data_IF_452473316032
#
_entry.id   IF_452473316032
#
_cell.length_a   1.000
_cell.length_b   1.000
_cell.length_c   1.000
_cell.angle_alpha   90.00
_cell.angle_beta   90.00
_cell.angle_gamma   90.00
#
_symmetry.space_group_name_H-M   'P 1'
#
loop_
_entity.id
_entity.type
_entity.pdbx_description
1 polymer ?
#
# COMPACT_ATOMS: atom_id res chain seq x y z
N UNK A 1 22.81 2.35 -19.15
CA UNK A 1 22.67 4.21 -19.46
C UNK A 1 21.77 4.48 -18.67
N UNK A 2 20.71 3.89 -18.20
CA UNK A 2 19.48 4.73 -16.86
C UNK A 2 19.70 4.48 -15.88
N UNK A 3 20.87 4.47 -15.23
CA UNK A 3 21.79 4.06 -14.09
C UNK A 3 22.29 5.40 -13.76
N UNK A 4 23.06 6.07 -14.93
CA UNK A 4 24.18 7.16 -14.71
C UNK A 4 23.39 8.84 -14.73
N UNK A 5 23.34 9.40 -14.10
CA UNK A 5 23.05 11.12 -14.28
C UNK A 5 23.50 11.43 -15.75
N UNK A 6 22.69 12.31 -16.19
CA UNK A 6 22.90 13.33 -17.33
C UNK A 6 24.21 14.42 -16.99
N UNK A 7 25.08 13.87 -18.01
CA UNK A 7 26.06 15.40 -18.21
C UNK A 7 25.24 16.91 -18.44
N UNK A 8 25.29 17.62 -17.76
CA UNK A 8 24.67 19.16 -17.31
C UNK A 8 24.83 19.54 -18.84
N UNK A 9 23.22 20.06 -19.57
CA UNK A 9 23.20 20.47 -20.60
C UNK A 9 22.55 21.90 -19.46
N UNK A 10 23.61 23.39 -20.39
CA UNK A 10 23.42 24.35 -19.97
C UNK A 10 22.25 25.21 -20.15
N UNK A 11 21.19 25.11 -20.48
CA UNK A 11 19.81 25.56 -21.26
C UNK A 11 18.71 24.93 -20.27
N UNK A 12 19.03 24.19 -18.90
CA UNK A 12 17.81 23.82 -18.23
C UNK A 12 17.49 24.37 -16.93
N UNK A 13 16.53 24.83 -16.35
CA UNK A 13 16.43 24.94 -14.93
C UNK A 13 16.67 23.71 -14.08
N UNK A 14 17.05 23.88 -12.85
CA UNK A 14 17.18 23.10 -12.04
C UNK A 14 15.56 22.17 -11.59
N UNK A 15 14.90 22.55 -12.08
CA UNK A 15 13.14 21.90 -11.73
C UNK A 15 13.20 20.78 -12.71
N UNK A 16 13.54 21.94 -14.35
CA UNK A 16 13.44 20.94 -15.61
C UNK A 16 14.59 20.10 -15.58
N UNK A 17 15.46 20.26 -15.22
CA UNK A 17 16.53 19.02 -14.86
C UNK A 17 16.33 17.58 -13.86
N UNK A 18 15.36 18.31 -12.49
CA UNK A 18 15.13 17.61 -11.77
C UNK A 18 13.67 16.38 -13.08
N UNK A 19 13.18 17.01 -12.94
CA UNK A 19 11.62 16.28 -13.82
C UNK A 19 12.07 15.30 -15.22
N UNK A 20 13.10 15.73 -16.23
CA UNK A 20 14.22 15.21 -16.63
C UNK A 20 14.65 13.86 -16.44
N UNK A 21 15.26 13.96 -15.16
CA UNK A 21 15.71 12.92 -14.41
C UNK A 21 15.02 11.88 -13.77
N UNK A 22 13.63 12.58 -13.57
CA UNK A 22 12.60 11.30 -13.05
C UNK A 22 12.08 11.02 -14.18
N UNK A 23 11.89 11.17 -15.10
CA UNK A 23 11.58 10.91 -16.43
C UNK A 23 12.32 9.84 -17.03
N UNK A 24 13.47 9.63 -16.91
CA UNK A 24 14.41 9.00 -17.42
C UNK A 24 13.95 7.87 -16.87
N UNK A 25 14.38 7.91 -15.33
CA UNK A 25 14.72 6.88 -14.00
C UNK A 25 12.89 5.51 -14.78
N UNK A 26 12.44 6.08 -14.82
CA UNK A 26 10.84 5.58 -15.46
C UNK A 26 10.37 5.15 -16.66
N UNK A 27 11.46 5.84 -17.77
CA UNK A 27 11.48 5.50 -19.25
C UNK A 27 12.90 3.79 -18.87
N UNK A 28 13.61 3.75 -17.86
CA UNK A 28 14.45 2.78 -18.04
C UNK A 28 14.29 1.67 -17.26
N UNK A 29 12.95 2.14 -16.54
CA UNK A 29 12.52 1.07 -15.47
C UNK A 29 11.35 0.44 -16.51
N UNK A 30 10.59 1.08 -17.31
CA UNK A 30 9.58 0.31 -18.50
C UNK A 30 10.69 -0.48 -19.27
N UNK A 31 12.10 -0.29 -19.35
CA UNK A 31 12.79 -1.49 -20.15
C UNK A 31 13.19 -2.57 -19.39
N UNK A 32 13.60 -1.95 -18.13
CA UNK A 32 14.31 -2.88 -17.55
C UNK A 32 14.30 -2.68 -16.02
N UNK A 33 13.80 -3.20 -15.33
CA UNK A 33 13.24 -3.27 -13.53
C UNK A 33 14.37 -3.23 -12.75
N UNK A 34 15.51 -3.94 -13.41
CA UNK A 34 16.69 -4.06 -12.79
C UNK A 34 17.34 -2.28 -12.10
N UNK A 35 17.06 -1.82 -13.02
CA UNK A 35 17.83 -0.04 -12.99
C UNK A 35 16.73 0.41 -12.22
N UNK A 36 16.07 0.21 -11.50
CA UNK A 36 15.26 0.96 -10.45
C UNK A 36 15.25 -0.01 -9.06
N UNK A 37 15.96 -1.07 -9.16
CA UNK A 37 16.63 -2.01 -8.01
C UNK A 37 17.56 -1.29 -7.77
N UNK A 38 18.74 -1.26 -8.61
CA UNK A 38 19.94 -0.50 -8.18
C UNK A 38 19.68 0.62 -7.86
N UNK A 39 18.99 1.48 -8.60
CA UNK A 39 18.42 2.83 -8.05
C UNK A 39 18.21 3.01 -6.10
N UNK A 40 17.28 2.51 -6.22
CA UNK A 40 16.47 2.40 -5.00
C UNK A 40 18.07 1.98 -3.54
N UNK A 41 18.47 0.83 -4.11
CA UNK A 41 19.84 0.53 -3.31
C UNK A 41 20.60 1.57 -3.17
N UNK A 42 21.27 2.39 -4.40
CA UNK A 42 21.97 3.55 -4.15
C UNK A 42 21.49 4.35 -3.09
N UNK A 43 19.94 5.08 -3.81
CA UNK A 43 19.58 5.74 -2.96
C UNK A 43 19.40 5.37 -1.18
N UNK A 44 18.85 4.31 -1.06
CA UNK A 44 19.45 3.40 0.30
C UNK A 44 20.23 3.89 1.07
N UNK A 45 21.47 3.37 0.50
CA UNK A 45 23.02 3.29 0.98
C UNK A 45 22.87 5.17 1.23
N UNK A 46 22.51 5.89 0.17
CA UNK A 46 22.88 7.57 0.19
C UNK A 46 21.98 8.00 1.76
N UNK A 47 20.51 7.47 1.94
CA UNK A 47 19.81 7.90 2.94
C UNK A 47 20.78 7.51 4.20
N UNK A 48 20.97 5.99 4.50
CA UNK A 48 21.81 5.64 5.71
C UNK A 48 23.06 6.37 5.64
N UNK A 49 23.97 7.42 4.76
CA UNK A 49 25.19 7.89 5.14
C UNK A 49 24.87 9.18 5.17
N UNK A 50 23.63 9.57 5.06
CA UNK A 50 23.00 11.62 4.85
C UNK A 50 23.67 12.34 6.01
N UNK A 51 23.98 11.62 7.24
CA UNK A 51 24.34 12.44 8.11
C UNK A 51 26.04 13.49 7.69
N UNK A 52 26.40 12.66 6.59
CA UNK A 52 28.07 13.05 6.17
C UNK A 52 27.73 14.62 5.16
N UNK A 53 26.48 14.70 5.16
CA UNK A 53 26.27 15.84 4.07
C UNK A 53 25.96 17.00 4.50
N UNK A 54 26.29 18.37 3.92
CA UNK A 54 25.22 19.32 4.41
C UNK A 54 24.22 19.78 4.80
N UNK A 55 23.49 20.23 6.08
CA UNK A 55 22.31 20.22 6.15
C UNK A 55 21.04 20.16 5.19
N UNK A 56 21.62 21.59 3.88
CA UNK A 56 20.58 22.29 3.28
C UNK A 56 20.49 20.72 1.88
N UNK A 57 21.65 19.86 1.71
CA UNK A 57 21.36 18.86 0.80
C UNK A 57 20.07 17.76 1.42
N UNK A 58 21.05 17.68 2.56
CA UNK A 58 20.04 16.43 3.48
C UNK A 58 18.60 16.54 3.32
N UNK A 59 18.20 17.66 3.77
CA UNK A 59 16.56 18.15 3.30
C UNK A 59 16.16 17.62 2.17
N UNK A 60 16.97 18.12 1.27
CA UNK A 60 16.62 17.92 -0.55
C UNK A 60 16.80 16.45 -0.97
N UNK A 61 17.49 16.20 -0.50
CA UNK A 61 17.80 14.27 -0.46
C UNK A 61 16.66 13.46 0.06
N UNK A 62 16.36 14.04 1.81
CA UNK A 62 15.61 13.52 2.35
C UNK A 62 13.67 13.51 1.79
N UNK A 63 13.58 14.96 1.15
CA UNK A 63 12.35 15.56 0.54
C UNK A 63 11.99 14.69 -0.84
N UNK A 64 12.98 14.46 -1.46
CA UNK A 64 13.00 13.75 -2.81
C UNK A 64 12.96 11.86 -2.94
N UNK A 65 13.69 11.49 -1.55
CA UNK A 65 13.33 10.13 -1.37
C UNK A 65 11.79 9.70 -0.85
N UNK A 66 11.34 10.68 0.17
CA UNK A 66 10.04 10.61 1.07
C UNK A 66 9.21 11.01 -0.19
N UNK A 67 9.08 11.99 -1.18
CA UNK A 67 8.54 12.21 -2.53
C UNK A 67 8.25 11.48 -3.72
N UNK A 68 9.28 10.51 -4.14
CA UNK A 68 9.34 9.92 -5.36
C UNK A 68 9.69 8.18 -4.94
N UNK A 69 10.98 8.27 -4.20
CA UNK A 69 11.45 6.79 -4.29
C UNK A 69 10.65 5.82 -3.32
N UNK A 70 10.21 6.67 -2.02
CA UNK A 70 9.49 5.66 -1.34
C UNK A 70 7.97 5.71 -1.69
N UNK A 71 7.47 6.47 -2.12
CA UNK A 71 5.68 6.18 -3.61
C UNK A 71 6.60 4.77 -4.50
N UNK A 72 7.73 4.92 -5.07
CA UNK A 72 8.27 4.27 -6.37
C UNK A 72 7.91 2.56 -5.16
N UNK A 73 9.26 2.79 -4.40
CA UNK A 73 9.22 1.52 -3.73
C UNK A 73 8.32 0.71 -3.21
N UNK A 74 6.89 1.14 -2.64
CA UNK A 74 6.01 1.40 -2.28
C UNK A 74 4.92 0.46 -3.70
N UNK A 75 4.83 1.36 -4.81
CA UNK A 75 4.39 0.54 -6.04
C UNK A 75 5.14 -0.84 -6.63
N UNK A 76 6.32 -0.90 -6.12
CA UNK A 76 6.94 -2.20 -6.54
C UNK A 76 6.69 -3.62 -5.44
N UNK A 77 6.17 -2.84 -4.50
CA UNK A 77 5.53 -3.94 -2.90
C UNK A 77 7.04 -4.04 -2.23
N UNK A 78 7.99 -3.20 -2.59
CA UNK A 78 9.40 -4.02 -1.74
C UNK A 78 9.17 -2.61 -0.97
N UNK A 79 8.43 -3.19 0.32
CA UNK A 79 8.19 -3.09 1.72
C UNK A 79 9.33 -2.50 2.80
N UNK A 80 9.99 -3.06 2.61
CA UNK A 80 11.16 -2.83 3.66
C UNK A 80 12.27 -1.47 3.41
N UNK A 81 12.48 -1.64 1.60
CA UNK A 81 12.57 -0.22 1.23
C UNK A 81 12.09 0.91 1.95
N UNK A 82 10.75 1.03 1.22
CA UNK A 82 10.10 1.62 1.27
C UNK A 82 9.95 2.15 2.78
N UNK A 83 9.76 1.12 4.26
CA UNK A 83 9.80 2.09 5.21
C UNK A 83 10.86 2.21 5.68
N UNK A 84 11.91 2.20 5.50
CA UNK A 84 13.24 2.41 6.03
C UNK A 84 13.30 4.24 4.83
N UNK A 85 13.27 4.23 3.96
CA UNK A 85 12.96 5.37 3.11
C UNK A 85 11.92 6.48 3.91
N UNK A 86 11.33 5.39 4.31
CA UNK A 86 10.11 6.76 4.94
C UNK A 86 10.66 7.50 6.79
N UNK A 87 11.00 6.23 7.02
CA UNK A 87 11.45 6.67 8.59
C UNK A 87 12.68 7.95 8.72
N UNK A 88 13.48 7.43 7.32
CA UNK A 88 15.28 7.93 7.80
C UNK A 88 15.10 9.52 6.93
N UNK A 89 13.90 9.39 5.90
CA UNK A 89 13.40 10.78 5.85
C UNK A 89 12.74 11.74 6.96
N UNK A 90 11.55 10.84 7.37
CA UNK A 90 11.19 11.37 8.41
C UNK A 90 11.98 12.21 9.60
N UNK A 91 13.42 11.28 9.78
CA UNK A 91 14.10 12.05 10.39
C UNK A 91 14.77 13.36 10.50
N UNK A 92 15.26 13.32 8.84
CA UNK A 92 15.95 14.53 8.38
C UNK A 92 14.20 15.72 8.37
N UNK A 93 13.34 15.25 7.74
CA UNK A 93 12.35 16.21 7.61
C UNK A 93 11.70 17.42 8.50
N UNK A 94 11.48 16.20 9.85
CA UNK A 94 10.89 16.80 10.67
C UNK A 94 11.26 16.50 12.19
N UNK A 95 12.65 16.46 12.52
CA UNK A 95 13.41 15.78 13.53
C UNK A 95 12.67 16.15 14.99
N UNK A 96 12.18 16.89 15.25
CA UNK A 96 11.25 17.19 16.13
C UNK A 96 9.88 15.79 16.42
N UNK A 97 9.39 16.12 15.40
CA UNK A 97 7.88 15.02 15.27
C UNK A 97 8.56 13.78 15.80
N UNK A 98 9.49 13.49 14.44
CA UNK A 98 10.70 12.10 15.34
C UNK A 98 11.00 11.64 16.23
N UNK A 99 11.65 12.43 17.44
CA UNK A 99 12.10 12.53 18.84
C UNK A 99 10.84 12.53 19.65
N UNK A 100 9.96 13.16 19.40
CA UNK A 100 8.28 12.93 20.40
C UNK A 100 7.95 11.31 19.97
N UNK A 101 7.40 10.85 18.55
CA UNK A 101 7.45 9.62 18.40
C UNK A 101 8.34 8.55 18.72
N UNK A 102 10.09 8.66 19.04
CA UNK A 102 10.48 8.11 19.29
C UNK A 102 10.64 7.59 20.29
N UNK A 103 10.83 8.75 21.30
CA UNK A 103 10.50 8.99 22.71
C UNK A 103 9.12 7.97 23.60
N UNK A 104 7.98 8.38 22.90
CA UNK A 104 6.77 7.98 23.22
C UNK A 104 7.05 6.31 22.77
N UNK A 105 7.71 5.68 22.30
CA UNK A 105 8.07 4.23 21.84
C UNK A 105 8.83 4.00 22.50
N UNK A 106 10.22 4.40 22.77
CA UNK A 106 11.27 4.05 24.10
C UNK A 106 10.67 3.86 25.54
N UNK A 107 9.80 5.05 25.89
CA UNK A 107 8.68 4.61 27.11
C UNK A 107 8.46 3.59 27.33
N UNK A 108 7.70 3.06 26.35
CA UNK A 108 6.61 2.01 26.85
C UNK A 108 7.47 0.83 25.42
N UNK A 109 8.40 0.49 25.94
CA UNK A 109 9.51 -0.45 24.88
C UNK A 109 9.44 -1.98 25.66
N UNK A 110 10.20 -1.53 27.09
CA UNK A 110 10.26 -2.33 27.93
C UNK A 110 9.08 -3.18 28.37
N UNK A 111 8.08 -3.33 28.37
CA UNK A 111 6.99 -3.79 29.12
C UNK A 111 6.38 -4.23 27.96
N UNK A 112 6.23 -3.72 26.58
CA UNK A 112 5.60 -4.31 25.70
C UNK A 112 5.99 -5.21 24.26
N UNK A 113 7.66 -5.46 24.42
CA UNK A 113 8.16 -6.17 23.79
C UNK A 113 8.01 -7.62 24.46
N UNK A 114 8.26 -7.57 26.13
CA UNK A 114 8.05 -9.04 26.57
C UNK A 114 6.68 -9.31 26.81
N UNK A 115 5.40 -8.40 26.61
CA UNK A 115 4.19 -8.82 26.38
C UNK A 115 3.77 -9.66 24.44
N UNK A 116 4.61 -9.18 23.18
CA UNK A 116 5.01 -9.63 22.34
C UNK A 116 5.44 -10.87 22.34
N UNK A 117 6.53 -11.32 23.32
CA UNK A 117 7.55 -12.37 23.59
C UNK A 117 6.79 -13.20 24.14
N UNK A 118 6.14 -13.37 25.08
CA UNK A 118 4.67 -13.76 25.62
C UNK A 118 3.76 -14.33 24.93
N UNK A 119 3.21 -13.20 24.00
CA UNK A 119 2.13 -14.05 23.34
C UNK A 119 3.41 -14.73 21.76
N UNK A 120 3.49 -14.45 21.50
CA UNK A 120 4.49 -15.39 20.65
C UNK A 120 4.78 -16.66 21.32
N UNK A 121 5.41 -16.94 22.42
CA UNK A 121 5.32 -18.37 22.54
C UNK A 121 4.14 -18.73 23.08
N UNK A 122 2.82 -18.23 23.43
CA UNK A 122 1.44 -18.41 24.04
C UNK A 122 1.06 -19.35 22.52
N UNK A 123 1.50 -18.47 21.39
CA UNK A 123 1.09 -19.16 19.99
C UNK A 123 1.55 -19.99 19.73
N UNK A 124 2.83 -19.96 19.97
CA UNK A 124 3.81 -21.48 19.86
C UNK A 124 3.70 -22.59 20.18
N UNK A 125 2.92 -22.55 21.37
CA UNK A 125 2.96 -23.92 22.09
C UNK A 125 1.23 -24.10 21.65
N UNK A 126 0.63 -23.32 21.21
CA UNK A 126 -0.61 -23.63 20.32
C UNK A 126 -0.67 -24.12 19.67
N UNK A 127 0.35 -23.59 18.26
CA UNK A 127 0.64 -23.75 17.22
C UNK A 127 1.86 -25.60 16.97
N UNK A 128 2.26 -26.05 18.02
CA UNK A 128 3.31 -27.01 17.73
C UNK A 128 1.92 -28.26 17.87
N UNK A 129 1.26 -28.21 18.87
CA UNK A 129 0.11 -29.22 18.52
C UNK A 129 -0.75 -29.85 17.43
N UNK A 130 -0.65 -28.73 16.80
CA UNK A 130 -1.72 -28.83 15.55
C UNK A 130 -0.59 -29.14 13.91
N UNK A 131 0.97 -28.94 14.11
CA UNK A 131 1.67 -28.46 12.75
C UNK A 131 3.27 -28.84 13.08
N UNK A 132 3.37 -30.05 12.40
CA UNK A 132 4.83 -30.27 12.12
C UNK A 132 4.85 -29.64 10.49
N UNK A 133 6.27 -28.87 10.27
CA UNK A 133 7.10 -28.04 11.19
C UNK A 133 6.25 -27.06 12.03
N UNK A 134 6.27 -26.42 13.18
CA UNK A 134 5.41 -25.35 14.05
C UNK A 134 6.13 -24.00 12.59
N UNK A 135 4.68 -23.56 12.19
CA UNK A 135 4.91 -21.78 11.49
C UNK A 135 5.85 -21.63 12.37
N UNK A 136 6.66 -20.44 11.45
CA UNK A 136 7.75 -19.25 11.75
C UNK A 136 6.78 -18.26 12.49
N UNK A 137 6.71 -17.58 13.65
CA UNK A 137 6.50 -17.18 14.39
C UNK A 137 7.56 -15.41 14.74
N UNK A 138 6.81 -14.31 14.01
CA UNK A 138 7.61 -13.03 13.84
C UNK A 138 7.00 -12.07 14.76
N UNK A 139 7.42 -11.28 15.92
CA UNK A 139 7.40 -9.70 16.25
C UNK A 139 7.57 -8.69 15.42
N UNK A 140 6.51 -8.11 15.01
CA UNK A 140 6.80 -6.66 14.24
C UNK A 140 6.77 -5.49 14.93
N UNK A 141 7.55 -4.59 14.90
CA UNK A 141 6.86 -3.12 15.16
C UNK A 141 6.73 -2.21 14.39
N UNK A 142 5.65 -1.52 14.28
CA UNK A 142 5.80 -0.38 13.21
C UNK A 142 6.86 0.81 12.97
N UNK A 143 7.00 0.86 12.16
CA UNK A 143 7.80 2.34 11.61
C UNK A 143 7.23 3.31 12.28
N UNK A 144 8.52 4.43 12.76
CA UNK A 144 8.04 5.61 13.73
C UNK A 144 7.03 6.77 12.62
N UNK A 145 7.48 6.57 11.24
CA UNK A 145 6.89 7.33 10.39
C UNK A 145 5.23 6.94 9.97
N UNK A 146 5.20 5.25 9.91
CA UNK A 146 3.84 4.72 9.93
C UNK A 146 3.09 5.00 11.42
N UNK A 147 3.62 5.89 12.31
CA UNK A 147 2.68 5.82 13.59
C UNK A 147 2.44 7.21 13.45
N UNK A 148 3.54 8.48 13.07
CA UNK A 148 3.72 9.87 12.88
C UNK A 148 1.94 9.87 12.15
N UNK A 149 2.36 8.93 11.06
CA UNK A 149 0.96 9.51 10.20
C UNK A 149 -0.69 8.85 10.67
N UNK A 150 -0.53 7.79 11.73
CA UNK A 150 -1.64 7.54 12.58
C UNK A 150 -2.58 8.58 13.04
N UNK A 151 -1.19 9.62 14.12
CA UNK A 151 -1.21 10.83 14.75
C UNK A 151 -1.91 11.29 14.09
N UNK A 152 -1.04 12.37 13.84
CA UNK A 152 -0.96 13.58 12.91
C UNK A 152 -1.86 13.91 11.65
N UNK A 153 -2.01 12.90 10.72
CA UNK A 153 -2.76 12.44 9.93
C UNK A 153 -4.01 12.22 10.36
N UNK A 154 -4.44 10.70 10.98
CA UNK A 154 -5.26 10.31 11.14
C UNK A 154 -6.31 10.27 12.69
N UNK A 155 -5.59 11.34 13.59
CA UNK A 155 -6.14 12.02 14.75
C UNK A 155 -6.28 10.89 15.35
N UNK A 156 -5.41 9.59 15.69
CA UNK A 156 -5.32 8.75 16.39
C UNK A 156 -4.49 8.99 17.48
N UNK A 157 -5.07 8.89 18.93
CA UNK A 157 -4.08 8.71 19.82
C UNK A 157 -3.15 7.31 19.83
N UNK A 158 -1.88 7.73 20.22
CA UNK A 158 -0.97 6.46 20.18
C UNK A 158 -1.41 5.39 20.90
N UNK A 159 -2.30 5.19 21.91
CA UNK A 159 -2.48 4.07 22.63
C UNK A 159 -3.96 3.52 22.05
N UNK A 160 -4.44 4.17 20.51
CA UNK A 160 -5.11 3.46 19.90
C UNK A 160 -4.79 2.75 18.44
N UNK A 161 -3.52 3.23 18.83
CA UNK A 161 -2.66 2.58 17.40
C UNK A 161 -2.74 0.75 17.63
N UNK A 162 -3.46 0.09 17.46
CA UNK A 162 -3.65 -1.31 18.02
C UNK A 162 -2.03 -2.17 16.99
N UNK A 163 -2.38 -1.62 15.68
CA UNK A 163 -0.73 -2.31 15.09
C UNK A 163 0.02 -1.78 15.25
N UNK A 164 0.54 -1.07 16.15
CA UNK A 164 2.10 -0.72 16.37
C UNK A 164 2.65 -1.92 16.97
N UNK A 165 2.42 -3.19 17.30
CA UNK A 165 2.77 -4.32 17.87
C UNK A 165 2.14 -5.32 17.01
N UNK A 166 2.85 -6.33 15.98
CA UNK A 166 2.04 -7.26 15.61
C UNK A 166 3.23 -8.82 15.68
N UNK A 167 2.04 -9.73 15.41
CA UNK A 167 2.78 -10.67 15.53
C UNK A 167 2.41 -10.97 14.11
N UNK A 168 3.65 -12.11 13.31
CA UNK A 168 3.58 -12.42 12.36
C UNK A 168 3.43 -14.12 11.84
N UNK A 169 2.75 -14.35 11.28
CA UNK A 169 3.15 -16.19 11.60
C UNK A 169 2.88 -16.42 9.76
N UNK A 170 3.75 -17.45 9.58
CA UNK A 170 3.96 -17.57 8.06
C UNK A 170 4.00 -19.18 8.24
N UNK A 171 3.04 -19.70 7.38
CA UNK A 171 2.87 -20.76 6.63
C UNK A 171 3.28 -21.47 6.02
N UNK A 172 3.43 -22.55 5.38
CA UNK A 172 3.24 -23.12 3.94
C UNK A 172 2.20 -22.83 3.02
N UNK A 173 0.84 -23.16 3.24
CA UNK A 173 -0.26 -23.51 2.46
C UNK A 173 -1.18 -22.14 2.55
N UNK A 174 -2.21 -22.02 1.93
CA UNK A 174 -3.39 -20.96 2.08
C UNK A 174 -4.40 -21.58 3.00
N UNK A 175 -4.62 -22.54 3.10
CA UNK A 175 -5.67 -23.84 3.94
C UNK A 175 -5.06 -23.08 5.26
N UNK A 176 -3.86 -23.13 5.22
CA UNK A 176 -3.16 -23.30 6.78
C UNK A 176 -3.09 -22.22 7.49
N UNK A 177 -3.32 -20.64 6.50
CA UNK A 177 -3.34 -19.84 6.69
C UNK A 177 -4.94 -19.80 7.41
N UNK A 178 -5.74 -19.85 6.97
CA UNK A 178 -7.12 -20.14 7.29
C UNK A 178 -7.09 -20.90 8.48
N UNK A 179 -6.60 -22.16 9.20
CA UNK A 179 -6.72 -22.87 9.79
C UNK A 179 -6.23 -22.35 11.15
N UNK A 180 -4.85 -21.95 10.93
CA UNK A 180 -4.00 -20.60 12.21
C UNK A 180 -5.05 -19.43 12.21
N UNK A 181 -5.76 -18.80 11.49
CA UNK A 181 -6.68 -17.88 11.67
C UNK A 181 -8.14 -18.61 12.68
N UNK A 182 -8.23 -19.35 12.39
CA UNK A 182 -9.49 -20.19 13.43
C UNK A 182 -8.70 -20.45 14.82
N UNK A 183 -7.61 -20.85 15.38
CA UNK A 183 -6.73 -20.91 16.16
C UNK A 183 -6.37 -19.98 16.75
N UNK A 184 -6.35 -18.60 16.40
CA UNK A 184 -5.88 -17.56 16.48
C UNK A 184 -7.46 -16.86 17.74
N UNK A 185 -8.53 -16.72 16.62
CA UNK A 185 -9.43 -16.52 17.05
C UNK A 185 -10.11 -17.58 18.79
N UNK A 186 -9.83 -18.76 18.61
CA UNK A 186 -10.17 -19.53 19.51
C UNK A 186 -8.96 -19.44 21.23
N UNK A 187 -8.03 -19.08 20.97
CA UNK A 187 -6.86 -18.33 21.71
C UNK A 187 -7.54 -16.96 22.29
N UNK A 188 -7.89 -16.45 21.47
CA UNK A 188 -7.79 -14.74 21.75
C UNK A 188 -9.08 -14.20 20.77
N UNK A 189 -9.62 -13.36 21.83
CA UNK A 189 -10.99 -12.72 21.65
C UNK A 189 -11.11 -11.79 20.08
N UNK A 190 -12.01 -12.02 18.62
CA UNK A 190 -11.36 -10.78 17.69
C UNK A 190 -11.88 -9.62 18.28
N UNK A 191 -11.00 -8.66 17.58
CA UNK A 191 -12.44 -7.08 17.87
C UNK A 191 -13.29 -7.49 16.36
N UNK A 192 -14.71 -6.90 16.84
CA UNK A 192 -15.16 -6.56 15.56
C UNK A 192 -15.18 -5.60 14.39
N UNK A 193 -15.16 -5.92 13.44
CA UNK A 193 -14.96 -4.67 12.00
C UNK A 193 -13.21 -4.81 11.73
N UNK A 194 -12.31 -5.87 12.53
CA UNK A 194 -11.00 -5.38 12.62
C UNK A 194 -10.14 -6.87 11.79
N UNK A 195 -11.15 -7.80 11.09
CA UNK A 195 -10.79 -8.60 10.24
C UNK A 195 -10.41 -8.52 8.65
N UNK A 196 -9.20 -8.47 8.09
CA UNK A 196 -9.51 -7.80 6.51
C UNK A 196 -8.53 -9.35 5.53
N UNK A 197 -9.01 -9.89 4.92
CA UNK A 197 -8.36 -10.69 4.00
C UNK A 197 -8.21 -10.29 2.82
N UNK A 198 -6.41 -9.88 2.67
CA UNK A 198 -6.18 -9.85 1.48
C UNK A 198 -5.53 -10.96 0.98
N UNK A 199 -5.98 -12.16 1.36
CA UNK A 199 -5.71 -13.45 0.77
C UNK A 199 -6.58 -13.94 -0.71
N UNK A 200 -7.51 -13.43 -0.30
CA UNK A 200 -9.31 -13.48 -1.37
C UNK A 200 -9.20 -12.19 -1.93
N UNK A 201 -8.72 -10.94 -1.95
CA UNK A 201 -8.76 -9.84 -2.01
C UNK A 201 -7.40 -8.98 -1.79
N UNK A 202 -6.12 -9.54 -2.92
CA UNK A 202 -5.11 -8.87 -2.94
C UNK A 202 -5.09 -7.23 -3.24
N UNK A 203 -4.57 -6.66 -2.26
CA UNK A 203 -4.01 -4.96 -2.93
C UNK A 203 -3.43 -5.05 -4.11
N UNK A 204 -3.45 -3.78 -4.47
CA UNK A 204 -3.13 -3.41 -6.01
C UNK A 204 -1.76 -3.59 -6.31
N UNK A 205 -0.76 -3.44 -5.17
CA UNK A 205 0.53 -3.87 -5.38
C UNK A 205 0.80 -5.35 -4.62
N UNK A 206 0.09 -6.29 -4.85
CA UNK A 206 -0.41 -7.90 -4.60
C UNK A 206 -0.37 -8.21 -3.16
N UNK A 207 0.04 -7.32 -2.69
CA UNK A 207 0.00 -7.56 -0.97
C UNK A 207 -1.20 -8.87 -0.99
N UNK A 208 -0.52 -9.67 0.22
CA UNK A 208 -1.63 -10.90 0.47
C UNK A 208 -1.02 -11.37 1.49
N UNK A 209 -2.29 -11.05 2.28
CA UNK A 209 -2.06 -11.67 4.35
C UNK A 209 -3.69 -11.49 4.33
N UNK A 210 -3.82 -12.72 5.44
CA UNK A 210 -4.94 -12.00 6.76
C UNK A 210 -4.31 -11.39 8.00
N UNK A 211 -5.06 -10.65 8.07
CA UNK A 211 -5.03 -9.54 9.09
C UNK A 211 -6.87 -9.74 10.04
N UNK A 212 -5.80 -9.85 11.33
CA UNK A 212 -7.05 -9.80 12.61
C UNK A 212 -6.65 -9.10 13.22
N UNK A 213 -7.52 -8.34 14.11
CA UNK A 213 -7.03 -7.52 16.05
C UNK A 213 -7.60 -8.05 16.52
N UNK A 214 -7.12 -8.71 17.34
CA UNK A 214 -7.56 -9.77 18.52
C UNK A 214 -6.61 -9.03 20.30
N UNK A 215 -7.77 -9.38 20.93
CA UNK A 215 -7.65 -8.78 22.70
C UNK A 215 -7.14 -10.32 23.42
N UNK A 216 -5.89 -10.15 24.02
CA UNK A 216 -5.28 -10.92 24.76
C UNK A 216 -6.34 -10.82 26.41
N UNK A 217 -5.62 -11.82 27.35
CA UNK A 217 -5.99 -11.73 28.75
C UNK A 217 -5.64 -10.51 29.24
N UNK A 218 -4.35 -10.19 28.97
CA UNK A 218 -3.98 -8.56 29.56
C UNK A 218 -4.94 -7.55 29.25
N UNK A 219 -5.75 -7.64 28.11
CA UNK A 219 -6.63 -6.66 27.73
C UNK A 219 -6.18 -5.66 26.88
N UNK A 220 -4.86 -6.54 26.20
CA UNK A 220 -4.06 -5.15 25.63
C UNK A 220 -4.38 -5.80 23.64
N UNK A 221 -4.52 -5.08 22.95
CA UNK A 221 -5.11 -5.30 21.06
C UNK A 221 -3.69 -5.49 21.11
N UNK A 222 -3.73 -6.49 20.22
CA UNK A 222 -3.01 -6.47 19.12
C UNK A 222 -3.30 -7.16 17.49
N UNK A 223 -2.46 -6.68 16.77
CA UNK A 223 -2.56 -7.24 15.45
C UNK A 223 -2.02 -8.85 14.99
N UNK A 224 -2.66 -9.72 14.22
CA UNK A 224 -1.94 -10.98 13.64
C UNK A 224 -2.03 -10.78 12.46
N UNK A 225 -0.97 -10.87 11.37
CA UNK A 225 -1.16 -11.09 10.27
C UNK A 225 -0.14 -12.44 9.96
N UNK A 226 -1.14 -13.42 9.17
CA UNK A 226 -1.18 -14.69 8.69
C UNK A 226 -0.88 -14.93 6.79
N UNK A 227 -0.24 -15.34 6.78
CA UNK A 227 0.42 -15.59 5.71
C UNK A 227 1.72 -16.60 5.12
N UNK A 228 1.26 -17.07 3.97
CA UNK A 228 2.36 -18.23 3.28
C UNK A 228 3.90 -17.31 2.54
N UNK A 229 4.86 -18.86 3.14
CA UNK A 229 6.07 -17.90 2.43
C UNK A 229 5.91 -17.34 1.01
N UNK A 230 5.23 -17.62 0.17
CA UNK A 230 5.37 -16.69 -1.03
C UNK A 230 4.91 -15.47 -0.97
N UNK A 231 3.68 -15.29 0.38
CA UNK A 231 2.99 -13.68 0.22
C UNK A 231 3.98 -13.28 0.81
N UNK A 232 4.72 -13.99 1.83
CA UNK A 232 5.80 -13.05 2.78
C UNK A 232 6.95 -12.65 2.04
N UNK A 233 7.59 -13.38 1.23
CA UNK A 233 8.31 -13.16 -0.02
C UNK A 233 8.34 -12.31 -0.52
N UNK A 234 6.79 -12.00 -1.38
CA UNK A 234 6.16 -11.08 -2.52
C UNK A 234 5.57 -9.77 -1.20
N UNK A 235 5.82 -9.73 -0.12
CA UNK A 235 5.46 -8.81 0.32
C UNK A 235 6.59 -7.64 1.23
N UNK A 236 7.64 -8.85 1.15
CA UNK A 236 9.15 -8.09 1.91
C UNK A 236 9.44 -7.54 0.31
N UNK A 237 9.69 -8.17 -0.73
CA UNK A 237 10.26 -7.85 -1.94
C UNK A 237 9.65 -7.88 -2.74
N UNK A 238 8.70 -7.53 -2.52
CA UNK A 238 7.83 -6.82 -3.93
C UNK A 238 8.19 -7.76 -5.41
N UNK A 239 8.41 -7.14 -6.51
CA UNK A 239 8.50 -7.94 -7.84
C UNK A 239 10.33 -8.68 -7.59
N UNK A 240 10.77 -7.72 -7.26
CA UNK A 240 12.23 -8.63 -6.74
C UNK A 240 12.22 -9.96 -6.07
N UNK A 241 11.19 -10.77 -5.28
CA UNK A 241 10.88 -11.72 -4.86
C UNK A 241 11.04 -13.19 -6.05
N UNK A 242 10.38 -12.98 -7.65
CA UNK A 242 9.68 -13.18 -8.53
C UNK A 242 11.16 -13.40 -9.23
N UNK A 243 12.61 -12.60 -9.27
CA UNK A 243 13.47 -12.68 -9.76
C UNK A 243 14.60 -14.29 -9.86
N UNK A 244 14.56 -14.68 -9.07
CA UNK A 244 15.27 -15.71 -8.72
C UNK A 244 14.58 -17.09 -9.29
N UNK A 245 13.92 -17.03 -9.74
CA UNK A 245 13.33 -18.40 -10.13
C UNK A 245 12.86 -18.35 -11.60
N UNK A 246 13.93 -16.88 -12.21
CA UNK A 246 13.15 -16.96 -13.75
C UNK A 246 14.45 -16.81 -14.73
N UNK A 247 15.40 -17.26 -14.72
CA UNK A 247 16.44 -17.32 -15.23
C UNK A 247 16.05 -18.22 -16.06
N UNK A 248 15.50 -17.54 -17.59
CA UNK A 248 15.66 -18.08 -19.01
C UNK A 248 14.21 -18.09 -19.42
N UNK A 249 12.77 -17.50 -18.92
CA UNK A 249 12.23 -16.79 -19.28
C UNK A 249 11.39 -15.57 -19.53
N UNK A 250 12.05 -14.62 -20.80
CA UNK A 250 11.65 -13.41 -21.24
C UNK A 250 9.80 -13.51 -20.94
N UNK A 251 9.36 -11.91 -20.09
CA UNK A 251 8.22 -11.89 -19.75
C UNK A 251 7.11 -12.82 -19.64
N UNK A 252 6.84 -12.59 -18.09
CA UNK A 252 5.06 -13.29 -18.06
C UNK A 252 4.41 -12.21 -18.00
N UNK A 253 2.99 -12.50 -18.53
CA UNK A 253 1.70 -11.27 -18.39
C UNK A 253 1.58 -10.62 -17.28
N UNK A 254 2.47 -11.41 -16.30
CA UNK A 254 2.07 -10.95 -14.78
C UNK A 254 3.16 -10.01 -14.47
N UNK A 255 4.28 -9.74 -15.06
CA UNK A 255 5.50 -8.50 -14.86
C UNK A 255 4.95 -7.40 -15.85
N UNK A 256 4.10 -7.45 -16.92
CA UNK A 256 4.28 -6.46 -17.98
C UNK A 256 2.97 -6.05 -17.40
N UNK A 257 1.71 -6.55 -16.28
CA UNK A 257 0.92 -5.78 -15.62
C UNK A 257 1.66 -4.51 -14.86
N UNK A 258 2.12 -5.44 -13.80
CA UNK A 258 2.96 -4.48 -13.07
C UNK A 258 3.95 -3.71 -13.26
N UNK A 259 4.28 -3.52 -14.48
CA UNK A 259 5.23 -2.31 -15.39
C UNK A 259 4.10 -1.55 -16.14
N UNK A 260 2.73 -1.94 -16.49
CA UNK A 260 1.70 -1.17 -17.35
C UNK A 260 1.33 0.03 -16.19
N UNK A 261 1.40 0.91 -15.41
CA UNK A 261 1.13 1.86 -14.65
C UNK A 261 2.84 2.71 -14.98
N UNK A 262 3.56 2.41 -15.26
CA UNK A 262 4.90 3.32 -15.66
C UNK A 262 4.69 3.65 -17.23
N UNK A 263 4.29 2.44 -17.66
CA UNK A 263 4.17 2.83 -19.19
C UNK A 263 2.96 4.39 -19.25
N UNK A 264 1.86 4.10 -18.45
CA UNK A 264 0.77 4.59 -18.55
C UNK A 264 1.20 6.50 -17.69
N UNK A 265 1.76 6.05 -17.04
CA UNK A 265 2.33 7.66 -16.24
C UNK A 265 3.34 8.22 -17.37
N UNK A 266 4.42 7.51 -18.20
CA UNK A 266 5.12 7.97 -19.20
C UNK A 266 4.17 8.62 -20.66
N UNK A 267 3.11 7.63 -20.66
CA UNK A 267 2.17 8.33 -22.08
C UNK A 267 1.42 9.68 -21.27
N UNK A 268 1.06 9.42 -20.25
CA UNK A 268 0.09 10.84 -19.57
C UNK A 268 1.12 11.70 -19.94
N UNK A 269 1.94 12.01 -19.76
CA UNK A 269 3.52 12.85 -18.82
C UNK A 269 3.98 13.58 -19.96
N UNK A 270 3.91 13.12 -21.77
CA UNK A 270 4.53 13.45 -22.57
C UNK A 270 4.81 15.03 -22.88
N UNK A 271 3.50 15.46 -22.88
CA UNK A 271 3.73 16.73 -22.54
C UNK A 271 4.56 17.64 -21.46
N UNK A 272 4.17 17.44 -20.47
CA UNK A 272 4.27 17.91 -19.00
C UNK A 272 5.96 18.10 -17.98
N UNK A 273 6.63 19.08 -18.16
CA UNK A 273 8.03 19.87 -17.91
C UNK A 273 7.41 19.80 -16.54
N UNK A 274 6.49 19.44 -16.04
CA UNK A 274 6.28 19.82 -14.03
C UNK A 274 6.42 18.66 -13.71
N UNK A 275 7.87 18.81 -12.40
CA UNK A 275 8.15 17.35 -11.26
C UNK A 275 6.99 17.60 -10.65
N UNK A 276 6.39 18.55 -10.22
CA UNK A 276 5.03 18.18 -9.15
C UNK A 276 4.07 17.68 -9.98
N UNK A 277 3.58 17.25 -11.32
CA UNK A 277 2.24 16.82 -11.79
C UNK A 277 3.14 15.21 -11.85
N UNK A 278 4.44 15.04 -11.81
CA UNK A 278 4.90 13.75 -12.19
C UNK A 278 4.99 12.98 -10.96
N UNK A 279 5.26 13.83 -9.62
CA UNK A 279 5.05 13.39 -8.51
C UNK A 279 3.55 13.15 -8.14
N UNK A 280 2.96 14.04 -8.33
CA UNK A 280 1.51 13.94 -8.18
C UNK A 280 1.24 12.66 -8.73
N UNK A 281 1.29 12.38 -10.12
CA UNK A 281 1.01 10.99 -10.85
C UNK A 281 1.42 9.79 -10.22
N UNK A 282 2.65 9.55 -9.91
CA UNK A 282 3.33 8.91 -8.93
C UNK A 282 2.60 8.57 -7.59
N UNK A 283 1.67 9.48 -6.60
CA UNK A 283 1.20 9.14 -5.73
C UNK A 283 0.01 9.50 -6.15
N UNK A 284 -0.95 10.11 -6.72
CA UNK A 284 -2.53 9.55 -7.15
C UNK A 284 -2.65 8.01 -7.21
N UNK A 285 -1.69 7.66 -7.77
CA UNK A 285 -2.13 6.18 -8.53
C UNK A 285 -1.42 5.11 -7.27
N UNK A 286 -0.96 5.52 -6.17
CA UNK A 286 -0.80 5.17 -4.98
C UNK A 286 -2.05 5.77 -4.03
N UNK A 287 -3.12 5.59 -4.65
CA UNK A 287 -4.52 5.85 -4.23
C UNK A 287 -4.77 5.01 -2.96
N UNK A 288 -5.74 5.90 -1.58
CA UNK A 288 -5.98 5.09 -0.60
C UNK A 288 -6.82 3.44 -0.90
N UNK A 289 -7.00 2.72 0.23
CA UNK A 289 -7.09 1.60 0.24
C UNK A 289 -8.47 1.21 -0.73
N UNK A 290 -8.48 0.25 -1.46
CA UNK A 290 -9.56 -0.08 -2.69
C UNK A 290 -10.84 -0.09 -2.05
N UNK A 291 -12.15 0.14 -2.06
CA UNK A 291 -13.65 -0.02 -1.91
C UNK A 291 -14.05 -1.30 -2.68
N UNK A 292 -14.41 -2.36 -2.35
CA UNK A 292 -14.66 -3.23 -3.24
C UNK A 292 -16.50 -3.46 -2.97
N UNK A 293 -17.52 -3.30 -3.83
CA UNK A 293 -19.02 -3.01 -4.31
C UNK A 293 -19.20 -3.94 -4.92
N UNK A 294 -20.78 -4.65 -4.71
CA UNK A 294 -20.90 -5.37 -5.11
C UNK A 294 -22.35 -5.34 -6.58
N UNK A 295 -22.81 -6.17 -7.44
CA UNK A 295 -23.41 -6.01 -8.44
C UNK A 295 -24.68 -6.71 -7.25
N UNK A 296 -26.33 -6.44 -7.68
CA UNK A 296 -27.05 -7.30 -7.39
C UNK A 296 -27.03 -8.77 -7.72
N UNK A 297 -26.32 -9.19 -8.93
CA UNK A 297 -26.00 -10.22 -9.17
C UNK A 297 -24.26 -11.14 -8.35
N UNK A 298 -24.07 -10.12 -7.55
CA UNK A 298 -22.88 -10.70 -6.75
C UNK A 298 -21.49 -10.55 -7.46
N UNK A 299 -21.55 -9.43 -8.69
CA UNK A 299 -20.57 -9.19 -9.37
C UNK A 299 -19.20 -7.97 -8.42
N UNK A 300 -18.25 -8.41 -8.02
CA UNK A 300 -17.50 -7.80 -7.47
C UNK A 300 -16.97 -6.29 -8.59
N UNK A 301 -16.66 -5.41 -8.10
CA UNK A 301 -16.42 -4.12 -8.66
C UNK A 301 -15.70 -3.66 -7.45
N UNK A 302 -13.99 -2.64 -8.07
CA UNK A 302 -13.20 -2.79 -7.36
C UNK A 302 -13.07 -1.23 -7.67
N UNK A 303 -12.92 0.04 -6.66
CA UNK A 303 -13.41 1.24 -6.83
C UNK A 303 -11.94 1.91 -5.83
N UNK A 304 -11.74 2.73 -6.60
CA UNK A 304 -10.39 3.52 -5.35
C UNK A 304 -11.42 4.47 -4.35
N UNK A 305 -10.88 4.48 -3.21
CA UNK A 305 -11.81 5.25 -2.05
C UNK A 305 -11.89 6.60 -2.29
N UNK A 306 -13.19 7.19 -1.87
CA UNK A 306 -14.28 7.97 -1.90
C UNK A 306 -14.88 7.98 -3.48
N UNK A 307 -14.57 6.74 -4.53
CA UNK A 307 -15.71 6.78 -5.50
C UNK A 307 -17.14 6.73 -5.38
N UNK A 308 -17.76 7.43 -6.32
CA UNK A 308 -19.41 7.74 -6.00
C UNK A 308 -19.89 6.66 -6.61
N UNK A 309 -21.47 6.44 -6.51
CA UNK A 309 -22.18 5.66 -7.17
C UNK A 309 -21.95 5.67 -8.48
N UNK A 310 -21.78 6.64 -9.46
CA UNK A 310 -21.68 7.60 -10.45
C UNK A 310 -20.25 6.56 -10.33
N UNK A 311 -19.14 6.64 -10.21
CA UNK A 311 -17.94 5.84 -10.79
C UNK A 311 -18.40 4.25 -10.60
N UNK A 312 -18.99 3.80 -9.80
CA UNK A 312 -19.35 2.63 -10.09
C UNK A 312 -20.20 1.89 -11.41
N UNK A 313 -20.91 2.73 -11.37
CA UNK A 313 -21.76 2.64 -12.93
C UNK A 313 -21.26 3.00 -13.75
N UNK A 314 -20.45 3.45 -14.25
CA UNK A 314 -19.15 3.79 -15.52
C UNK A 314 -18.36 2.74 -15.30
N UNK A 315 -17.99 2.00 -14.20
CA UNK A 315 -17.27 1.05 -13.90
C UNK A 315 -17.54 -0.44 -14.25
N UNK A 316 -19.14 -0.69 -14.39
CA UNK A 316 -19.84 -1.77 -14.59
C UNK A 316 -20.24 -1.49 -16.36
N UNK A 317 -20.38 -0.14 -17.05
CA UNK A 317 -20.25 -0.11 -18.64
C UNK A 317 -20.54 1.16 -18.85
N UNK A 318 -19.51 1.91 -19.78
CA UNK A 318 -19.84 3.20 -19.96
C UNK A 318 -21.52 3.36 -20.35
N UNK A 319 -22.19 2.34 -20.89
CA UNK A 319 -23.44 2.74 -21.54
C UNK A 319 -24.81 2.89 -19.80
N UNK A 320 -24.20 2.13 -19.27
CA UNK A 320 -24.63 1.75 -17.31
C UNK A 320 -24.61 3.19 -16.78
N UNK A 321 -23.68 4.09 -16.79
CA UNK A 321 -22.90 5.27 -16.53
C UNK A 321 -23.98 6.25 -16.98
N UNK A 322 -24.48 6.48 -18.52
CA UNK A 322 -24.81 7.31 -19.38
C UNK A 322 -26.52 7.17 -19.12
N UNK A 323 -26.70 5.95 -18.69
CA UNK A 323 -27.95 6.10 -19.04
C UNK A 323 -28.26 5.66 -17.29
N UNK A 324 -27.52 6.22 -16.16
CA UNK A 324 -27.78 5.87 -14.71
C UNK A 324 -28.91 7.29 -14.10
N UNK A 325 -29.78 6.97 -13.66
CA UNK A 325 -30.81 7.68 -13.64
C UNK A 325 -31.43 7.81 -11.86
N UNK A 326 -30.69 7.12 -11.23
CA UNK A 326 -30.20 6.68 -9.56
C UNK A 326 -29.63 5.70 -9.36
N UNK A 327 -29.38 5.49 -7.84
CA UNK A 327 -28.86 4.04 -7.23
C UNK A 327 -29.32 4.26 -5.97
N UNK A 328 -29.63 2.98 -6.09
CA UNK A 328 -29.61 2.30 -4.55
C UNK A 328 -28.44 1.40 -3.54
N UNK A 329 -28.17 1.59 -2.43
CA UNK A 329 -27.14 1.13 -1.93
C UNK A 329 -28.42 0.22 -0.74
N UNK A 330 -27.84 -0.95 -0.63
CA UNK A 330 -27.90 -2.49 0.39
C UNK A 330 -30.22 -1.78 0.13
N UNK A 331 -30.41 -1.63 -0.96
CA UNK A 331 -31.61 -1.63 -1.07
C UNK A 331 -32.49 0.25 -1.20
N UNK A 332 -31.70 0.75 -0.37
CA UNK A 332 -31.93 2.14 -0.32
C UNK A 332 -31.67 3.13 -1.11
N UNK A 333 -32.27 4.14 -1.62
CA UNK A 333 -32.13 5.00 -2.60
C UNK A 333 -30.94 5.97 -1.71
N UNK A 334 -30.11 6.35 -2.15
CA UNK A 334 -28.88 7.15 -2.12
C UNK A 334 -28.67 8.46 -3.42
N UNK A 335 -28.07 9.45 -2.95
CA UNK A 335 -27.82 11.00 -3.83
C UNK A 335 -26.60 10.11 -4.97
N UNK A 336 -26.33 10.98 -6.29
CA UNK A 336 -25.14 10.66 -6.81
C UNK A 336 -23.84 10.79 -6.24
N UNK A 337 -23.69 11.63 -5.79
CA UNK A 337 -22.23 12.14 -4.63
C UNK A 337 -21.76 11.04 -2.71
N UNK A 338 -22.98 10.09 -3.22
CA UNK A 338 -22.94 9.18 -2.21
C UNK A 338 -21.23 8.36 -2.43
N UNK A 339 -20.58 8.23 -1.02
CA UNK A 339 -19.30 7.68 -1.83
C UNK A 339 -19.46 5.89 -1.35
N UNK A 340 -19.15 5.17 -1.77
CA UNK A 340 -18.80 3.90 -1.72
C UNK A 340 -18.68 3.47 -0.67
N UNK A 341 -19.01 2.70 0.24
CA UNK A 341 -18.29 1.32 1.46
C UNK A 341 -18.14 0.02 1.01
N UNK A 342 -16.62 -0.83 1.15
CA UNK A 342 -16.59 -1.99 0.96
C UNK A 342 -17.50 -2.73 1.52
N UNK A 343 -18.03 -3.58 1.09
CA UNK A 343 -19.15 -4.83 1.32
C UNK A 343 -20.76 -4.29 1.01
N UNK A 344 -20.70 -3.03 0.29
CA UNK A 344 -22.37 -2.96 -0.20
C UNK A 344 -22.80 -3.08 -1.21
N UNK A 345 -23.85 -3.56 -1.58
CA UNK A 345 -24.80 -3.94 -2.87
C UNK A 345 -25.12 -2.48 -3.44
N UNK A 346 -24.73 -2.65 -4.91
CA UNK A 346 -24.97 -1.06 -5.19
C UNK A 346 -25.80 -2.14 -6.59
N UNK A 347 -27.32 -1.23 -6.59
CA UNK A 347 -28.17 -1.12 -7.88
C UNK A 347 -27.94 0.15 -8.68
N UNK A 348 -27.84 0.00 -9.58
CA UNK A 348 -27.88 1.53 -10.43
C UNK A 348 -29.36 1.51 -11.49
N UNK A 349 -30.24 2.29 -11.04
CA UNK A 349 -31.42 2.49 -12.19
C UNK A 349 -30.95 3.00 -13.36
N UNK A 350 -31.39 2.37 -14.54
CA UNK A 350 -30.70 3.17 -15.99
C UNK A 350 -32.61 3.46 -16.33
N UNK A 351 -32.56 4.46 -16.99
CA UNK A 351 -33.44 4.66 -18.20
C UNK A 351 -33.61 4.16 -19.87
N UNK A 352 -34.45 3.55 -19.96
CA UNK A 352 -34.49 3.27 -21.93
C UNK A 352 -34.79 4.18 -22.43
N UNK A 353 -34.93 5.31 -21.65
CA UNK A 353 -35.59 6.67 -22.58
C UNK A 353 -34.17 7.02 -22.84
N UNK A 354 -33.75 7.58 -24.25
CA UNK A 354 -32.44 9.24 -24.09
C UNK A 354 -33.49 10.30 -24.47
N UNK A 355 -33.83 11.34 -23.16
CA UNK A 355 -34.36 12.29 -23.18
C UNK A 355 -33.66 13.44 -24.10
N UNK A 356 -34.03 13.45 -25.40
CA UNK A 356 -33.37 14.31 -25.92
C UNK A 356 -34.64 15.30 -25.40
N UNK A 357 -34.02 16.85 -25.16
CA UNK A 357 -34.62 17.29 -24.74
C UNK A 357 -35.62 18.18 -25.77
N UNK A 358 -36.78 18.60 -26.15
CA UNK A 358 -37.29 19.25 -27.00
C UNK A 358 -36.58 20.62 -27.29
N UNK A 359 -36.17 20.79 -28.63
CA UNK A 359 -35.17 21.73 -28.95
C UNK A 359 -36.25 23.17 -29.05
N UNK A 360 -36.10 24.33 -28.13
CA UNK A 360 -37.17 24.98 -28.12
C UNK A 360 -37.11 25.95 -29.72
N UNK A 361 -37.74 25.61 -30.30
CA UNK A 361 -38.25 26.45 -31.73
C UNK A 361 -39.68 25.48 -31.91
N UNK A 362 -40.65 26.27 -31.58
CA UNK A 362 -41.67 26.55 -32.13
C UNK A 362 -42.86 27.60 -31.41
#
# INVERSE_FOLDING_TARGET
>A
NGVTKLKKVETFTKDEQKAENIRKILLAMSEDIRVIIIKLADRLHNMRTLNYCKDSKRRTIAHETMNIYAPIAHRLGIRSIKDEFEDLAFYYLDPYAYAEIDEQMQLRKGSREQLVENIKHKIHDRLEKDFDPVPLIEGRVKSNYGIYKKVYRDGKEIDQIYDRYAVRIIVNTVTECYNVLGIIHDMFRPIPNRFKDYISTPKANMYQSLHTTVIGREGIPFEVQIRTWEMHRTAEYGIAAHWKYKEGVRGSSKDDQRLAWIRQIIESQQESNDVEEIVRAIKNDLAPEDVFAFTPKGDMITLPVGSTVIDFAYAIHTQVGHKMCGAKVDKKMVSYDYQIKTGEIIEILTTCLLYTSPSPRD
#
